data_IF_948101651665
#
_entry.id   IF_948101651665
#
_cell.length_a   1.000
_cell.length_b   1.000
_cell.length_c   1.000
_cell.angle_alpha   90.00
_cell.angle_beta   90.00
_cell.angle_gamma   90.00
#
_symmetry.space_group_name_H-M   'P 1'
#
loop_
_entity.id
_entity.type
_entity.pdbx_description
1 polymer ?
#
# COMPACT_ATOMS: atom_id res chain seq x y z
N UNK A 1 -51.09 -31.71 -10.52
CA UNK A 1 -49.62 -32.01 -9.77
C UNK A 1 -49.24 -31.23 -10.80
N UNK A 2 -49.39 -29.91 -10.43
CA UNK A 2 -48.32 -28.74 -10.84
C UNK A 2 -46.82 -28.73 -9.61
N UNK A 3 -45.82 -28.99 -10.39
CA UNK A 3 -44.51 -28.63 -10.22
C UNK A 3 -44.20 -26.79 -9.35
N UNK A 4 -43.65 -26.39 -8.29
CA UNK A 4 -43.82 -25.12 -7.83
C UNK A 4 -42.01 -24.77 -8.70
N UNK A 5 -42.87 -23.70 -9.35
CA UNK A 5 -41.53 -22.64 -9.85
C UNK A 5 -40.62 -22.31 -9.07
N UNK A 6 -39.35 -22.93 -9.58
CA UNK A 6 -38.23 -22.45 -8.76
C UNK A 6 -37.52 -20.82 -8.74
N UNK A 7 -37.69 -20.28 -7.36
CA UNK A 7 -37.81 -18.73 -7.37
C UNK A 7 -36.16 -18.52 -8.23
N UNK A 8 -35.86 -18.42 -9.22
CA UNK A 8 -34.55 -17.95 -9.52
C UNK A 8 -33.87 -16.69 -8.64
N UNK A 9 -33.22 -16.72 -7.49
CA UNK A 9 -32.71 -15.78 -6.43
C UNK A 9 -31.34 -15.37 -7.32
N UNK A 10 -31.69 -13.97 -7.88
CA UNK A 10 -30.17 -13.59 -8.35
C UNK A 10 -29.50 -13.88 -8.06
N UNK A 11 -28.18 -14.78 -7.97
CA UNK A 11 -26.77 -14.87 -7.81
C UNK A 11 -25.81 -13.32 -8.00
N UNK A 12 -25.70 -12.87 -6.64
CA UNK A 12 -24.82 -11.81 -6.86
C UNK A 12 -23.42 -12.42 -7.42
N UNK A 13 -22.76 -11.16 -8.21
CA UNK A 13 -21.75 -12.07 -8.14
C UNK A 13 -20.95 -11.99 -7.47
N UNK A 14 -20.01 -13.01 -7.69
CA UNK A 14 -18.79 -13.61 -6.57
C UNK A 14 -17.92 -12.35 -6.18
N UNK A 15 -17.50 -11.10 -6.94
CA UNK A 15 -16.67 -10.05 -6.69
C UNK A 15 -17.36 -9.81 -4.95
N UNK A 16 -18.74 -9.03 -5.50
CA UNK A 16 -19.46 -8.63 -4.34
C UNK A 16 -19.51 -9.40 -3.15
N UNK A 17 -20.11 -10.69 -3.12
CA UNK A 17 -19.13 -11.58 -1.84
C UNK A 17 -18.72 -11.33 -1.16
N UNK A 18 -17.11 -11.36 -1.70
CA UNK A 18 -16.01 -11.59 -1.75
C UNK A 18 -15.24 -10.26 -0.75
N UNK A 19 -15.76 -9.28 -1.37
CA UNK A 19 -15.31 -7.73 -0.69
C UNK A 19 -16.13 -7.36 0.44
N UNK A 20 -17.65 -8.43 0.94
CA UNK A 20 -18.58 -7.88 1.57
C UNK A 20 -18.02 -9.15 3.07
N UNK A 21 -16.78 -9.92 2.90
CA UNK A 21 -16.35 -10.82 3.90
C UNK A 21 -15.73 -10.10 5.15
N UNK A 22 -16.53 -10.26 6.50
CA UNK A 22 -15.80 -9.67 7.60
C UNK A 22 -14.10 -9.83 7.46
N UNK A 23 -13.76 -11.15 7.12
CA UNK A 23 -12.06 -11.31 7.11
C UNK A 23 -11.56 -10.64 5.71
N UNK A 24 -12.19 -10.17 4.84
CA UNK A 24 -11.66 -9.24 4.49
C UNK A 24 -11.19 -7.46 4.71
N UNK A 25 -12.08 -7.21 5.72
CA UNK A 25 -12.62 -6.25 6.48
C UNK A 25 -11.48 -6.02 7.28
N UNK A 26 -11.31 -7.35 8.19
CA UNK A 26 -10.21 -7.16 9.17
C UNK A 26 -8.84 -7.31 8.68
N UNK A 27 -8.57 -7.69 7.09
CA UNK A 27 -7.40 -7.71 6.43
C UNK A 27 -6.81 -6.34 6.17
N UNK A 28 -8.13 -5.52 5.85
CA UNK A 28 -7.75 -4.36 5.54
C UNK A 28 -8.20 -3.21 6.29
N UNK A 29 -7.91 -3.78 7.48
CA UNK A 29 -7.80 -2.86 8.65
C UNK A 29 -6.18 -2.99 9.48
N UNK A 30 -6.07 -4.42 9.48
CA UNK A 30 -4.40 -4.60 9.46
C UNK A 30 -3.60 -4.08 8.57
N UNK A 31 -3.61 -4.10 7.04
CA UNK A 31 -3.21 -3.58 6.61
C UNK A 31 -3.01 -1.69 6.74
N UNK A 32 -4.18 -1.28 7.13
CA UNK A 32 -4.23 0.39 7.19
C UNK A 32 -3.47 0.61 8.35
N UNK A 33 -3.36 -0.48 9.36
CA UNK A 33 -2.70 0.24 10.82
C UNK A 33 -1.07 0.09 10.09
N UNK A 34 -0.78 -1.53 9.28
CA UNK A 34 1.00 -1.34 9.01
C UNK A 34 1.24 -0.12 8.24
N UNK A 35 0.06 0.32 7.16
CA UNK A 35 0.37 1.67 6.44
C UNK A 35 -0.09 2.77 7.16
N UNK A 36 0.09 3.31 7.75
CA UNK A 36 -0.34 4.28 8.95
C UNK A 36 1.38 4.13 9.91
N UNK A 37 1.59 3.33 10.29
CA UNK A 37 3.04 2.63 11.06
C UNK A 37 4.11 2.98 10.01
N UNK A 38 4.07 2.29 9.04
CA UNK A 38 5.10 2.69 7.62
C UNK A 38 5.24 4.11 7.47
N UNK A 39 3.84 5.08 7.38
CA UNK A 39 3.78 5.93 7.06
C UNK A 39 4.45 7.37 8.31
N UNK A 40 4.60 7.24 9.58
CA UNK A 40 5.31 7.74 11.00
C UNK A 40 6.70 7.32 10.76
N UNK A 41 7.21 6.35 10.09
CA UNK A 41 8.62 5.57 10.00
C UNK A 41 8.96 6.34 8.92
N UNK A 42 8.77 6.41 7.91
CA UNK A 42 8.95 7.11 6.75
C UNK A 42 9.31 8.57 7.53
N UNK A 43 7.96 9.42 7.88
CA UNK A 43 8.05 10.96 8.32
C UNK A 43 9.21 10.92 9.63
N UNK A 44 9.69 10.22 10.31
CA UNK A 44 10.50 10.34 10.95
C UNK A 44 12.14 9.86 10.88
N UNK A 45 12.31 8.59 10.07
CA UNK A 45 13.23 8.96 8.83
C UNK A 45 13.83 10.04 8.55
N UNK A 46 12.92 10.47 7.48
CA UNK A 46 12.81 11.48 6.37
C UNK A 46 13.57 12.91 7.83
N UNK A 47 12.53 12.98 8.09
CA UNK A 47 13.07 14.22 8.97
C UNK A 47 14.32 14.45 9.74
N UNK A 48 14.79 12.94 10.58
CA UNK A 48 16.02 12.75 11.14
C UNK A 48 17.40 13.09 9.96
N UNK A 49 17.04 12.90 8.75
CA UNK A 49 17.73 12.57 8.15
C UNK A 49 18.04 14.52 7.34
N UNK A 50 17.29 14.86 7.44
CA UNK A 50 16.95 16.19 6.91
C UNK A 50 17.80 16.99 7.69
N UNK A 51 17.38 16.99 9.06
CA UNK A 51 18.05 17.77 10.35
C UNK A 51 19.42 17.25 10.19
N UNK A 52 20.12 16.35 9.64
CA UNK A 52 21.73 15.86 9.32
C UNK A 52 22.06 16.46 8.03
N UNK A 53 21.79 17.42 7.17
CA UNK A 53 21.94 17.79 6.06
C UNK A 53 21.60 17.17 4.51
N UNK A 54 21.27 16.18 5.17
CA UNK A 54 20.81 14.66 3.57
C UNK A 54 20.00 15.82 2.92
N UNK A 55 20.52 15.87 1.51
CA UNK A 55 19.46 16.00 0.23
C UNK A 55 17.81 15.83 0.98
N UNK A 56 17.01 16.28 0.51
CA UNK A 56 15.37 16.01 0.35
C UNK A 56 14.80 14.71 -0.28
N UNK A 57 15.63 14.70 -1.58
CA UNK A 57 15.64 13.51 -2.66
C UNK A 57 16.29 12.16 -1.76
N UNK A 58 17.67 12.07 -1.32
CA UNK A 58 18.08 11.18 -0.59
C UNK A 58 17.59 10.50 0.60
N UNK A 59 16.97 11.90 1.52
CA UNK A 59 16.36 11.52 2.63
C UNK A 59 15.05 10.56 2.30
N UNK A 60 14.44 11.08 1.35
CA UNK A 60 13.14 10.55 1.01
C UNK A 60 13.17 8.99 0.58
N UNK A 61 13.91 8.60 -1.15
CA UNK A 61 14.67 7.17 -1.27
C UNK A 61 14.83 6.31 0.50
N UNK A 62 15.76 7.00 1.25
CA UNK A 62 16.14 5.66 2.18
C UNK A 62 14.72 5.75 3.39
N UNK A 63 14.37 7.05 3.75
CA UNK A 63 13.45 6.90 4.54
C UNK A 63 12.43 5.99 3.97
N UNK A 64 11.74 5.91 2.78
CA UNK A 64 11.21 5.02 2.24
C UNK A 64 11.69 3.79 2.24
N UNK A 65 12.61 3.39 2.06
CA UNK A 65 12.93 2.02 2.26
C UNK A 65 13.15 0.95 3.34
N UNK A 66 13.32 2.54 4.12
CA UNK A 66 13.09 1.58 5.60
C UNK A 66 11.50 1.45 5.76
N UNK A 67 10.96 2.30 5.57
CA UNK A 67 9.10 2.52 6.21
C UNK A 67 8.66 0.62 4.84
N UNK A 68 8.81 0.61 3.64
CA UNK A 68 8.70 -0.62 2.80
C UNK A 68 9.30 -1.55 3.44
N UNK A 69 10.24 -2.08 3.90
CA UNK A 69 11.11 -2.91 4.59
C UNK A 69 10.00 -3.25 5.85
N UNK A 70 9.65 -2.28 6.41
CA UNK A 70 8.75 -2.61 7.81
C UNK A 70 7.64 -2.60 7.21
N UNK A 71 7.10 -2.23 6.43
CA UNK A 71 5.29 -2.51 6.12
C UNK A 71 5.64 -4.18 5.47
N UNK A 72 6.71 -4.32 4.54
CA UNK A 72 6.70 -6.10 3.97
C UNK A 72 6.70 -7.01 5.04
N UNK A 73 7.79 -6.80 6.00
CA UNK A 73 7.81 -7.71 7.20
C UNK A 73 6.41 -7.72 8.00
N UNK A 74 5.79 -6.48 8.67
CA UNK A 74 5.13 -6.58 9.02
C UNK A 74 3.53 -7.48 8.57
N UNK A 75 3.32 -6.62 7.28
CA UNK A 75 2.46 -7.67 6.23
C UNK A 75 2.64 -8.84 6.35
N UNK A 76 3.67 -9.34 6.01
CA UNK A 76 3.68 -10.99 6.08
C UNK A 76 3.42 -12.02 7.24
N UNK A 77 4.30 -11.05 8.51
CA UNK A 77 4.27 -12.00 9.75
C UNK A 77 2.76 -11.28 10.54
N UNK A 78 1.84 -10.32 9.99
CA UNK A 78 1.01 -9.95 10.53
C UNK A 78 -0.42 -10.02 9.37
N UNK A 79 -0.10 -9.76 8.24
CA UNK A 79 -1.79 -9.30 7.77
C UNK A 79 -1.88 -10.63 6.89
N UNK A 80 -0.77 -11.17 5.78
CA UNK A 80 -1.26 -12.61 5.26
C UNK A 80 -0.24 -13.67 5.76
N UNK A 81 -0.31 -13.92 7.23
CA UNK A 81 -0.05 -15.02 7.48
C UNK A 81 -0.84 -16.19 7.69
N UNK A 82 -1.69 -16.42 6.69
CA UNK A 82 -2.79 -17.58 6.59
C UNK A 82 -2.56 -17.73 4.86
N UNK A 83 -2.11 -16.75 4.05
CA UNK A 83 -1.96 -16.39 2.64
C UNK A 83 -0.37 -17.10 2.43
N UNK A 84 -0.13 -18.66 2.99
CA UNK A 84 1.12 -19.00 3.09
C UNK A 84 1.67 -19.84 1.24
N UNK A 85 1.32 -18.79 0.11
CA UNK A 85 1.68 -19.09 -1.27
C UNK A 85 2.44 -18.71 -1.55
N UNK A 86 3.34 -19.37 -2.89
CA UNK A 86 4.84 -18.55 -3.36
C UNK A 86 5.03 -16.90 -2.70
N UNK A 87 5.45 -16.77 -1.64
CA UNK A 87 5.76 -16.13 -0.79
C UNK A 87 6.46 -15.03 -1.83
N UNK A 88 7.57 -15.43 -2.47
CA UNK A 88 8.85 -14.47 -3.19
C UNK A 88 8.18 -13.77 -4.19
N UNK A 89 7.55 -14.51 -5.07
CA UNK A 89 6.58 -13.83 -6.10
C UNK A 89 5.64 -12.69 -5.60
N UNK A 90 5.20 -12.98 -4.48
CA UNK A 90 4.06 -11.91 -4.30
C UNK A 90 4.74 -10.40 -3.29
N UNK A 91 5.79 -11.06 -2.45
CA UNK A 91 6.64 -10.28 -2.35
C UNK A 91 7.58 -9.34 -3.63
N UNK A 92 8.17 -10.09 -4.52
CA UNK A 92 8.77 -9.21 -5.43
C UNK A 92 7.92 -8.09 -5.91
N UNK A 93 6.43 -8.24 -6.51
CA UNK A 93 5.16 -7.88 -7.05
C UNK A 93 4.95 -6.44 -6.48
N UNK A 94 5.10 -6.17 -4.96
CA UNK A 94 4.92 -5.29 -3.97
C UNK A 94 6.19 -4.83 -4.08
N UNK A 95 7.12 -5.17 -4.13
CA UNK A 95 8.25 -4.61 -4.07
C UNK A 95 8.53 -3.74 -5.32
N UNK A 96 7.93 -4.12 -6.36
CA UNK A 96 8.09 -3.32 -7.85
C UNK A 96 6.90 -2.26 -8.04
N UNK A 97 5.97 -2.50 -7.20
CA UNK A 97 4.67 -1.29 -6.92
C UNK A 97 5.29 -0.32 -6.30
N UNK A 98 6.09 -0.92 -4.96
CA UNK A 98 6.32 0.27 -4.30
C UNK A 98 7.69 1.34 -4.58
N UNK A 99 8.30 0.66 -5.51
CA UNK A 99 9.30 1.49 -6.56
C UNK A 99 8.99 2.22 -7.25
N UNK A 100 7.41 2.15 -7.93
CA UNK A 100 6.95 2.63 -8.80
C UNK A 100 6.09 3.84 -8.08
N UNK A 101 5.83 3.52 -6.90
CA UNK A 101 5.45 4.64 -6.05
C UNK A 101 6.45 5.67 -5.55
N UNK A 102 7.26 4.93 -5.34
CA UNK A 102 8.63 5.90 -4.59
C UNK A 102 8.95 7.04 -6.06
N UNK A 103 9.20 6.19 -7.24
CA UNK A 103 9.61 7.48 -8.39
C UNK A 103 8.21 8.57 -8.43
N UNK A 104 7.09 7.90 -8.13
CA UNK A 104 6.06 8.94 -8.39
C UNK A 104 6.01 10.20 -6.59
N UNK A 105 6.58 9.54 -5.37
CA UNK A 105 6.69 10.24 -4.53
C UNK A 105 7.74 11.26 -4.71
N UNK A 106 9.24 10.86 -5.34
CA UNK A 106 10.12 12.22 -5.42
C UNK A 106 9.71 12.61 -6.36
N UNK A 107 8.84 12.66 -7.18
CA UNK A 107 8.93 13.54 -8.21
C UNK A 107 7.67 14.25 -7.90
N UNK A 108 6.95 13.99 -6.74
CA UNK A 108 5.53 15.07 -6.21
C UNK A 108 6.31 15.54 -4.95
N UNK A 109 7.24 15.41 -4.38
CA UNK A 109 7.89 15.83 -3.52
C UNK A 109 8.94 17.22 -4.30
N UNK A 110 9.94 16.49 -5.15
CA UNK A 110 10.25 17.74 -5.47
C UNK A 110 9.86 18.86 -6.43
N UNK A 111 8.51 18.74 -6.65
CA UNK A 111 7.13 19.63 -7.07
C UNK A 111 7.13 20.46 -6.22
N UNK A 112 6.64 19.99 -5.13
CA UNK A 112 5.85 20.76 -3.64
C UNK A 112 7.33 21.51 -2.95
N UNK A 113 8.42 20.67 -3.13
CA UNK A 113 9.49 21.90 -2.53
C UNK A 113 9.97 22.82 -3.63
N UNK A 114 10.43 22.36 -4.56
CA UNK A 114 10.53 23.62 -5.56
C UNK A 114 9.60 24.94 -6.18
N UNK A 115 8.40 24.44 -6.48
CA UNK A 115 7.22 25.36 -6.75
C UNK A 115 6.42 25.33 -5.36
N UNK A 116 5.76 25.09 -4.57
CA UNK A 116 4.72 24.79 -3.33
C UNK A 116 5.17 25.70 -2.50
N UNK A 117 6.31 25.83 -2.41
CA UNK A 117 7.14 26.56 -0.99
C UNK A 117 6.71 25.96 0.58
N UNK A 118 6.65 25.03 0.31
CA UNK A 118 6.81 23.90 1.12
C UNK A 118 7.56 23.63 1.95
N UNK A 119 7.90 23.76 3.19
CA UNK A 119 9.02 23.00 3.92
C UNK A 119 9.00 21.15 3.53
N UNK A 120 10.08 20.99 3.58
CA UNK A 120 10.28 19.71 2.93
C UNK A 120 9.95 18.53 4.00
N UNK A 121 9.48 18.24 4.89
CA UNK A 121 8.65 17.93 5.65
C UNK A 121 7.26 18.26 5.38
N UNK A 122 6.60 18.76 5.26
CA UNK A 122 5.12 19.16 5.32
C UNK A 122 5.06 18.77 3.83
N UNK A 123 5.85 19.07 2.49
CA UNK A 123 5.87 18.68 1.16
C UNK A 123 6.42 17.13 1.73
N UNK A 124 6.92 16.13 2.45
CA UNK A 124 7.10 14.84 2.45
C UNK A 124 5.52 14.23 2.69
N UNK A 125 5.25 14.82 3.77
CA UNK A 125 4.04 14.19 4.20
C UNK A 125 2.87 14.64 3.56
N UNK A 126 2.65 15.26 2.39
CA UNK A 126 1.70 15.57 1.43
C UNK A 126 2.32 14.46 -0.02
N UNK A 127 3.34 14.56 -0.36
CA UNK A 127 3.62 13.73 -1.68
C UNK A 127 2.85 11.94 -1.11
N UNK A 128 3.22 11.60 -0.01
CA UNK A 128 3.16 10.16 0.45
C UNK A 128 1.66 10.02 0.62
N UNK A 129 0.84 10.91 0.83
CA UNK A 129 -0.44 10.74 1.10
C UNK A 129 -1.09 10.60 -0.25
N UNK A 130 -0.75 11.80 -0.80
CA UNK A 130 -0.69 11.82 -2.72
C UNK A 130 -0.96 10.48 -3.57
N UNK A 131 0.15 9.98 -3.17
CA UNK A 131 1.17 8.86 -3.85
C UNK A 131 0.39 7.41 -2.90
N UNK A 132 -0.22 7.65 -1.86
CA UNK A 132 -0.68 6.51 -1.66
C UNK A 132 -2.09 5.56 -2.04
N UNK A 133 -2.53 6.50 -2.52
CA UNK A 133 -4.01 5.50 -3.08
C UNK A 133 -3.27 5.03 -5.26
N UNK A 134 -2.12 5.57 -5.49
CA UNK A 134 -1.50 4.58 -6.44
C UNK A 134 -0.66 3.64 -6.30
N UNK A 135 -0.29 3.50 -4.97
CA UNK A 135 0.51 2.35 -4.56
C UNK A 135 -0.77 0.71 -4.12
N UNK A 136 -1.56 1.78 -3.50
CA UNK A 136 -2.49 0.85 -2.92
C UNK A 136 -3.43 0.03 -4.35
N UNK A 137 -4.02 1.16 -5.22
CA UNK A 137 -4.74 0.28 -6.81
C UNK A 137 -3.55 -0.53 -7.18
N UNK A 138 -2.69 -0.13 -7.29
CA UNK A 138 -1.03 -1.10 -7.87
C UNK A 138 -0.90 -2.28 -7.36
N UNK A 139 -1.22 -2.61 -6.04
CA UNK A 139 -0.98 -3.53 -5.59
C UNK A 139 -1.97 -4.77 -5.50
N UNK A 140 -3.38 -3.80 -5.00
CA UNK A 140 -4.40 -4.71 -5.15
C UNK A 140 -4.83 -5.21 -6.90
N UNK A 141 -4.75 -4.52 -7.36
CA UNK A 141 -4.80 -5.04 -9.27
C UNK A 141 -3.82 -6.12 -9.54
N UNK A 142 -2.15 -5.65 -9.36
CA UNK A 142 -1.19 -6.61 -9.23
C UNK A 142 -0.73 -7.65 -8.24
N UNK A 143 -0.30 -7.50 -6.89
CA UNK A 143 0.29 -8.03 -6.41
C UNK A 143 -1.13 -9.07 -5.61
N UNK A 144 -2.58 -9.35 -5.72
CA UNK A 144 -3.65 -9.63 -5.01
C UNK A 144 -4.44 -10.37 -6.29
N UNK A 145 -3.75 -10.29 -6.91
CA UNK A 145 -4.62 -11.19 -8.67
C UNK A 145 -4.58 -12.22 -8.18
N UNK A 146 -5.55 -13.30 -7.94
CA UNK A 146 -5.72 -15.02 -7.69
C UNK A 146 -5.43 -15.06 -9.03
N UNK A 147 -4.46 -16.25 -8.95
CA UNK A 147 -4.63 -17.18 -10.21
C UNK A 147 -5.60 -17.96 -10.60
N UNK A 148 -6.78 -17.62 -11.50
CA UNK A 148 -7.45 -19.02 -11.10
C UNK A 148 -6.46 -20.31 -12.03
N UNK A 149 -6.90 -20.93 -11.22
CA UNK A 149 -6.69 -22.49 -11.68
C UNK A 149 -8.29 -23.20 -11.75
#
# INVERSE_FOLDING_TARGET
>A
MGRPAATLQPRRPRLVRSLLSVRNWQQLGKFCVVGAVGYLINLAVYDALIRQGIHYLVAATCSFLVAVTSNYTWNRLWTFRELRGHVGVQGMRFFVVSLAALGANLVVLHLLVAYGELGELSAQAVAIVVVTPLNFVGNKLWSFRRRRH
#
